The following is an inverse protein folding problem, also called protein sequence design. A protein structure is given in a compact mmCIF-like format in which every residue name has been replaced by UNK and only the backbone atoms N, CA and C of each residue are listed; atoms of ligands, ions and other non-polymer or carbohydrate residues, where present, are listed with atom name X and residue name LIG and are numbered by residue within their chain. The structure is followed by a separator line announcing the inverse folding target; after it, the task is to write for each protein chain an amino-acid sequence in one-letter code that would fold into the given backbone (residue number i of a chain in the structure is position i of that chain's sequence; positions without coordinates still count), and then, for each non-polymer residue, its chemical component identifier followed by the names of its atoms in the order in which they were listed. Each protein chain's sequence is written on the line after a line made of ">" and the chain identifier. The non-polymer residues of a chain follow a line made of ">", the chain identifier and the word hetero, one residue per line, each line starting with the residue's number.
data_IF_881295528607
#
_entry.id   IF_881295528607
#
_cell.length_a   1.000
_cell.length_b   1.000
_cell.length_c   1.000
_cell.angle_alpha   90.00
_cell.angle_beta   90.00
_cell.angle_gamma   90.00
#
_symmetry.space_group_name_H-M   'P 1'
#
loop_
_entity.id
_entity.type
_entity.pdbx_description
1 polymer ?
#
# COMPACT_ATOMS: atom_id res chain seq x y z
N UNK A 1 -8.53 2.28 12.22
CA UNK A 1 -7.70 2.55 13.43
C UNK A 1 -8.00 4.09 12.90
N UNK A 2 -7.17 5.22 13.75
CA UNK A 2 -6.64 6.32 13.07
C UNK A 2 -5.95 6.46 12.47
N UNK A 3 -5.76 7.23 11.30
CA UNK A 3 -4.64 7.31 10.25
C UNK A 3 -3.13 7.73 11.43
N UNK A 4 -3.05 8.23 12.45
CA UNK A 4 -1.97 8.77 12.82
C UNK A 4 -1.36 7.60 13.65
N UNK A 5 -2.43 6.69 13.90
CA UNK A 5 -1.79 5.02 14.53
C UNK A 5 -1.40 4.34 13.53
N UNK A 6 -2.43 4.28 12.33
CA UNK A 6 -1.94 3.20 11.40
C UNK A 6 -0.26 3.66 10.82
N UNK A 7 0.02 5.00 10.49
CA UNK A 7 0.94 5.27 9.85
C UNK A 7 2.34 5.06 10.99
N UNK A 8 2.12 5.29 12.04
CA UNK A 8 3.20 4.99 13.29
C UNK A 8 3.34 3.60 13.48
N UNK A 9 2.44 2.41 13.22
CA UNK A 9 2.36 1.49 12.73
C UNK A 9 3.95 0.48 11.89
N UNK A 10 3.42 1.67 10.74
CA UNK A 10 4.00 1.28 9.20
C UNK A 10 5.64 1.51 9.37
N UNK A 11 5.40 2.52 10.22
CA UNK A 11 6.95 3.22 10.47
C UNK A 11 7.62 2.41 11.52
N UNK A 12 7.16 2.12 12.78
CA UNK A 12 7.83 0.66 13.99
C UNK A 12 7.68 -0.82 13.14
N UNK A 13 6.95 -1.29 11.63
CA UNK A 13 6.84 -2.11 11.13
C UNK A 13 8.72 -2.01 10.10
N UNK A 14 8.40 -0.88 9.34
CA UNK A 14 9.45 -0.75 8.95
C UNK A 14 11.19 -0.63 9.34
N UNK A 15 11.28 -0.36 10.74
CA UNK A 15 12.14 -0.31 11.21
C UNK A 15 12.43 -1.54 12.02
N UNK A 16 11.14 -2.56 12.33
CA UNK A 16 11.81 -3.51 12.74
C UNK A 16 12.23 -4.58 11.57
N UNK A 17 12.02 -4.15 10.53
CA UNK A 17 12.44 -4.78 9.09
C UNK A 17 13.96 -4.43 8.49
N UNK A 18 14.53 -2.90 9.35
CA UNK A 18 15.77 -2.76 9.17
C UNK A 18 16.64 -3.08 9.78
N UNK A 19 16.20 -3.28 11.27
CA UNK A 19 16.89 -4.11 12.06
C UNK A 19 17.14 -5.33 11.71
N UNK A 20 16.04 -6.43 11.12
CA UNK A 20 16.14 -7.84 10.77
C UNK A 20 17.28 -7.81 9.94
N UNK A 21 17.43 -6.85 8.82
CA UNK A 21 18.51 -7.24 7.28
C UNK A 21 19.47 -6.35 8.27
N UNK A 22 19.94 -5.14 9.05
CA UNK A 22 20.93 -4.73 9.75
C UNK A 22 21.66 -5.66 10.35
N UNK A 23 21.04 -7.13 10.93
CA UNK A 23 21.72 -7.88 11.77
C UNK A 23 22.19 -9.02 10.85
N UNK A 24 21.70 -9.15 9.70
CA UNK A 24 22.21 -10.07 9.17
C UNK A 24 23.39 -9.47 8.03
N UNK A 25 23.87 -8.41 7.68
CA UNK A 25 24.81 -7.85 7.02
C UNK A 25 25.58 -6.46 7.76
N UNK A 26 24.80 -6.06 8.59
CA UNK A 26 25.52 -5.27 9.57
C UNK A 26 25.75 -3.52 8.35
N UNK A 27 25.17 -3.23 7.78
CA UNK A 27 25.36 -2.29 6.82
C UNK A 27 23.79 -1.69 7.39
N UNK A 28 23.71 -0.84 7.74
CA UNK A 28 22.94 -0.19 8.73
C UNK A 28 22.13 0.87 7.60
N UNK A 29 22.70 1.68 6.92
CA UNK A 29 22.04 2.95 6.32
C UNK A 29 21.43 2.44 5.36
N UNK A 30 22.06 1.39 4.62
CA UNK A 30 20.97 0.35 3.34
C UNK A 30 20.11 -0.31 4.19
N UNK A 31 19.63 -0.93 5.19
CA UNK A 31 18.91 -2.07 5.58
C UNK A 31 17.97 -0.94 6.35
N UNK A 32 18.14 0.08 6.52
CA UNK A 32 16.86 1.05 7.62
C UNK A 32 16.04 1.84 6.82
N UNK A 33 17.14 2.86 5.35
CA UNK A 33 16.26 3.29 4.60
C UNK A 33 15.49 2.64 3.59
N UNK A 34 16.28 1.85 2.86
CA UNK A 34 15.57 0.81 1.92
C UNK A 34 14.03 -0.01 3.10
N UNK A 35 13.78 -0.23 4.03
CA UNK A 35 13.03 -0.78 4.84
C UNK A 35 12.12 0.12 4.70
N UNK A 36 12.59 1.44 4.92
CA UNK A 36 11.43 2.50 5.28
C UNK A 36 10.73 3.03 4.20
N UNK A 37 11.99 3.37 2.67
CA UNK A 37 10.78 3.07 1.29
C UNK A 37 9.92 1.90 0.97
N UNK A 38 10.44 0.75 1.34
CA UNK A 38 9.44 -0.30 1.43
C UNK A 38 8.14 -0.33 2.12
N UNK A 39 8.05 -0.12 3.37
CA UNK A 39 6.79 -0.21 4.21
C UNK A 39 6.06 1.29 4.86
N UNK A 40 7.08 2.43 4.06
CA UNK A 40 5.93 3.51 4.72
C UNK A 40 6.25 4.60 2.90
N UNK A 41 6.50 4.51 2.16
CA UNK A 41 6.53 5.11 1.34
C UNK A 41 5.76 4.45 -0.08
N UNK A 42 5.70 3.39 0.42
CA UNK A 42 4.79 2.71 -0.59
C UNK A 42 3.39 2.87 -0.56
N UNK A 43 2.78 3.60 0.62
CA UNK A 43 1.74 4.16 0.55
C UNK A 43 1.36 5.51 -0.21
N UNK A 44 2.75 6.34 -0.67
CA UNK A 44 2.42 7.15 -1.87
C UNK A 44 1.68 6.78 -2.91
N UNK A 45 1.87 5.53 -3.36
CA UNK A 45 0.85 5.16 -4.09
C UNK A 45 -0.75 5.64 -4.02
N UNK A 46 -1.70 6.00 -2.87
CA UNK A 46 -2.83 6.76 -2.50
C UNK A 46 -2.76 7.76 -3.69
N UNK A 47 -1.61 8.86 -3.65
CA UNK A 47 -1.87 10.18 -4.37
C UNK A 47 -2.07 9.46 -5.50
N UNK A 48 -1.39 8.72 -6.47
CA UNK A 48 -2.28 8.07 -7.59
C UNK A 48 -3.62 8.21 -7.80
N UNK A 49 -4.03 7.20 -6.44
CA UNK A 49 -5.50 7.09 -6.72
C UNK A 49 -6.39 8.10 -6.68
N UNK A 50 -6.06 8.74 -5.99
CA UNK A 50 -6.13 10.49 -5.50
C UNK A 50 -6.21 11.61 -6.68
N UNK A 51 -4.99 11.54 -7.50
CA UNK A 51 -5.11 12.69 -8.58
C UNK A 51 -5.74 11.94 -10.03
N UNK A 52 -5.77 10.47 -9.63
CA UNK A 52 -7.06 9.93 -11.22
C UNK A 52 -8.48 10.21 -10.63
N UNK A 53 -8.76 10.33 -9.30
CA UNK A 53 -10.15 10.59 -8.70
C UNK A 53 -10.49 11.82 -8.76
N UNK A 54 -9.67 12.93 -8.81
CA UNK A 54 -9.61 14.74 -8.23
C UNK A 54 -9.05 15.61 -9.22
N UNK A 55 -8.20 14.86 -10.29
CA UNK A 55 -7.36 15.56 -10.87
C UNK A 55 -6.26 16.17 -10.18
N UNK A 56 -5.43 17.46 -10.11
CA UNK A 56 -4.28 18.38 -9.42
C UNK A 56 -4.99 19.03 -8.04
N UNK A 57 -5.99 19.06 -8.16
CA UNK A 57 -6.66 19.71 -6.91
C UNK A 57 -6.67 18.95 -5.52
N UNK A 58 -5.44 18.97 -4.99
CA UNK A 58 -5.44 18.52 -3.70
C UNK A 58 -5.98 18.95 -2.47
N UNK A 59 -6.73 18.15 -1.40
CA UNK A 59 -7.62 18.58 -0.70
C UNK A 59 -7.14 17.22 0.50
N UNK A 60 -6.47 17.75 1.46
CA UNK A 60 -6.03 17.08 2.68
C UNK A 60 -7.14 16.56 3.21
N UNK A 61 -8.59 16.81 3.25
CA UNK A 61 -9.60 16.49 4.17
C UNK A 61 -10.36 14.74 3.51
N UNK A 62 -10.09 15.03 2.01
CA UNK A 62 -10.30 14.42 1.02
C UNK A 62 -9.85 13.27 0.60
N UNK A 63 -8.42 13.27 1.00
CA UNK A 63 -7.08 12.40 0.43
C UNK A 63 -7.27 11.65 2.13
N UNK A 64 -7.13 12.36 3.51
CA UNK A 64 -7.31 11.28 4.78
C UNK A 64 -8.25 11.07 4.67
N UNK A 65 -9.63 10.98 4.35
CA UNK A 65 -11.17 9.97 4.32
C UNK A 65 -10.94 8.89 3.35
N UNK A 66 -10.08 9.42 2.47
CA UNK A 66 -10.05 7.90 1.38
C UNK A 66 -11.11 8.51 0.00
N UNK A 67 -11.54 9.71 0.24
CA UNK A 67 -12.65 9.93 -0.85
C UNK A 67 -12.49 9.53 -2.29
N UNK A 68 -10.78 9.46 -2.48
CA UNK A 68 -10.52 8.97 -4.00
C UNK A 68 -11.06 8.04 -4.29
N UNK A 69 -11.35 6.34 -3.52
CA UNK A 69 -12.19 5.19 -3.66
C UNK A 69 -13.34 5.26 -4.32
N UNK A 70 -14.17 6.70 -2.92
CA UNK A 70 -15.79 6.59 -3.41
C UNK A 70 -15.90 7.32 -4.65
N UNK A 71 -15.04 8.31 -4.97
CA UNK A 71 -15.15 9.20 -6.45
C UNK A 71 -15.09 8.08 -7.69
N UNK A 72 -14.19 7.40 -7.89
CA UNK A 72 -13.82 6.76 -8.57
C UNK A 72 -14.02 5.31 -8.90
N UNK A 73 -14.67 4.79 -7.66
CA UNK A 73 -15.29 2.95 -7.37
C UNK A 73 -14.12 2.10 -7.46
N UNK A 74 -12.44 2.19 -8.08
CA UNK A 74 -11.45 1.85 -7.94
C UNK A 74 -11.05 1.74 -6.95
N UNK A 75 -10.42 0.61 -6.88
CA UNK A 75 -8.58 0.52 -5.71
C UNK A 75 -7.73 0.28 -6.76
N UNK A 76 -6.81 1.38 -6.79
CA UNK A 76 -5.70 1.15 -7.73
C UNK A 76 -4.81 0.92 -7.56
N UNK A 77 -4.05 1.68 -5.82
CA UNK A 77 -2.96 1.54 -5.20
C UNK A 77 -1.83 0.26 -5.40
N UNK A 78 -1.20 0.82 -6.77
CA UNK A 78 -0.27 0.24 -7.37
C UNK A 78 0.84 -0.55 -7.13
N UNK A 79 1.44 0.18 -5.99
CA UNK A 79 2.46 -0.82 -5.10
C UNK A 79 2.15 -1.80 -4.24
N UNK A 80 1.17 -1.56 -3.71
CA UNK A 80 0.25 -2.48 -2.78
C UNK A 80 0.23 -4.06 -3.43
N UNK A 81 1.11 -4.56 -3.77
CA UNK A 81 1.44 -6.10 -4.57
C UNK A 81 2.06 -7.10 -3.55
N UNK A 82 1.53 -8.02 -3.41
CA UNK A 82 2.44 -9.21 -2.99
C UNK A 82 3.74 -9.83 -3.82
N UNK A 83 3.23 -9.69 -5.22
CA UNK A 83 3.89 -9.84 -6.12
C UNK A 83 5.39 -9.27 -6.60
N UNK A 84 5.24 -7.98 -5.68
CA UNK A 84 6.44 -7.06 -5.55
C UNK A 84 7.11 -7.44 -4.69
N UNK A 85 6.79 -7.76 -3.70
CA UNK A 85 7.89 -8.89 -2.50
C UNK A 85 8.18 -9.84 -2.82
N UNK A 86 8.04 -10.69 -3.63
CA UNK A 86 8.40 -11.96 -4.08
C UNK A 86 9.27 -11.56 -5.53
N UNK A 87 9.13 -10.60 -6.44
CA UNK A 87 10.34 -9.76 -7.41
C UNK A 87 11.24 -9.42 -6.60
N UNK A 88 11.77 -8.79 -5.61
CA UNK A 88 11.97 -8.09 -4.83
C UNK A 88 12.98 -8.85 -4.35
N UNK A 89 12.69 -10.31 -3.57
CA UNK A 89 13.54 -11.46 -2.80
C UNK A 89 14.42 -12.37 -3.79
N UNK A 90 13.59 -12.50 -5.47
CA UNK A 90 13.83 -12.93 -6.32
C UNK A 90 15.47 -12.53 -7.05
N UNK A 91 15.50 -10.78 -7.14
CA UNK A 91 16.29 -9.62 -7.34
C UNK A 91 17.36 -9.43 -6.85
N UNK A 92 16.81 -9.71 -5.18
CA UNK A 92 18.23 -9.76 -4.46
C UNK A 92 18.91 -10.96 -4.30
N UNK A 93 18.55 -11.99 -4.82
CA UNK A 93 18.87 -13.18 -4.83
C UNK A 93 20.03 -13.51 -5.99
N UNK A 94 19.34 -13.04 -7.27
CA UNK A 94 20.26 -12.79 -8.28
C UNK A 94 21.31 -11.70 -8.48
N UNK A 95 21.08 -11.00 -7.54
CA UNK A 95 22.90 -9.48 -7.91
C UNK A 95 23.50 -9.95 -7.46
N UNK A 96 24.36 -11.15 -7.24
CA UNK A 96 25.52 -11.61 -7.16
C UNK A 96 26.38 -11.28 -6.31
N UNK A 97 27.28 -10.38 -6.61
CA UNK A 97 28.63 -9.90 -5.55
C UNK A 97 28.01 -8.46 -5.18
N UNK A 98 27.11 -7.86 -5.97
CA UNK A 98 26.99 -6.30 -5.42
C UNK A 98 26.01 -6.27 -4.19
N UNK A 99 27.04 -6.45 -2.90
CA UNK A 99 26.46 -6.52 -1.54
C UNK A 99 25.11 -5.53 -1.14
N UNK A 100 25.56 -3.99 -1.56
CA UNK A 100 25.01 -2.95 -0.84
C UNK A 100 23.27 -2.84 -2.11
N UNK A 101 23.37 -3.77 -3.49
CA UNK A 101 22.37 -3.69 -4.32
C UNK A 101 21.59 -4.90 -3.13
N UNK A 102 22.19 -5.96 -2.77
CA UNK A 102 21.70 -7.02 -2.31
C UNK A 102 20.60 -6.37 -1.07
N UNK A 103 21.52 -6.19 -0.16
CA UNK A 103 20.80 -5.44 1.19
C UNK A 103 19.45 -4.86 0.79
N UNK A 104 19.71 -3.22 -0.31
CA UNK A 104 18.72 -3.05 -0.60
C UNK A 104 17.46 -3.17 -1.38
N UNK A 105 17.59 -4.16 -1.96
CA UNK A 105 16.49 -4.94 -2.42
C UNK A 105 15.85 -6.30 -1.38
N UNK A 106 16.77 -6.56 -0.18
CA UNK A 106 15.95 -7.36 0.38
C UNK A 106 15.29 -6.57 1.84
N UNK A 107 15.83 -5.68 1.81
CA UNK A 107 15.14 -4.34 2.62
C UNK A 107 13.66 -3.92 2.27
N UNK A 108 14.18 -3.40 1.15
CA UNK A 108 12.99 -3.02 0.58
C UNK A 108 11.71 -4.06 0.57
N UNK A 109 12.25 -5.71 0.28
CA UNK A 109 11.46 -6.50 0.16
C UNK A 109 10.58 -7.08 1.67
N UNK A 110 11.22 -7.15 2.66
CA UNK A 110 10.75 -7.04 4.41
C UNK A 110 9.93 -5.95 4.78
N UNK A 111 10.19 -4.69 4.25
CA UNK A 111 9.43 -3.50 4.86
C UNK A 111 8.05 -3.71 4.34
N UNK A 112 8.17 -4.05 2.88
CA UNK A 112 6.60 -4.18 1.78
C UNK A 112 6.25 -5.36 2.33
N UNK A 113 6.83 -6.61 3.16
CA UNK A 113 5.92 -7.96 3.49
C UNK A 113 5.26 -7.20 4.62
N UNK A 114 6.34 -6.52 5.76
CA UNK A 114 5.41 -6.41 6.87
C UNK A 114 4.43 -5.25 7.04
N UNK A 115 4.45 -4.35 6.12
CA UNK A 115 3.41 -3.66 5.49
C UNK A 115 2.13 -4.01 4.91
N UNK A 116 2.45 -4.98 3.83
CA UNK A 116 1.19 -5.51 3.37
C UNK A 116 0.84 -6.56 4.27
N UNK A 117 1.58 -7.52 5.09
CA UNK A 117 0.91 -8.27 6.10
C UNK A 117 -0.28 -7.54 6.77
N UNK A 118 0.15 -6.42 7.76
CA UNK A 118 -0.41 -5.24 8.43
C UNK A 118 -1.45 -5.28 7.43
N UNK A 119 -1.94 -4.26 6.91
CA UNK A 119 -2.93 -4.15 5.80
C UNK A 119 -3.91 -5.04 5.48
N UNK A 120 -3.12 -6.38 5.23
CA UNK A 120 -4.14 -7.55 5.19
C UNK A 120 -4.80 -8.06 6.40
N UNK A 121 -3.77 -7.62 7.48
CA UNK A 121 -4.51 -8.17 8.98
C UNK A 121 -5.88 -7.09 9.44
N UNK A 122 -5.28 -5.87 9.28
CA UNK A 122 -6.32 -4.86 9.83
C UNK A 122 -7.43 -4.45 9.21
N UNK A 123 -7.26 -4.48 7.76
CA UNK A 123 -8.41 -4.16 6.41
C UNK A 123 -9.42 -5.46 6.25
N UNK A 124 -10.39 -5.70 6.91
CA UNK A 124 -11.25 -6.92 7.20
C UNK A 124 -12.05 -6.57 5.79
N UNK A 125 -12.22 -5.56 5.17
CA UNK A 125 -13.19 -5.72 4.19
C UNK A 125 -11.92 -6.16 2.71
N UNK A 126 -10.91 -6.34 3.24
CA UNK A 126 -9.97 -6.75 1.55
C UNK A 126 -9.50 -8.30 1.94
N UNK A 127 -9.31 -9.01 1.19
CA UNK A 127 -8.72 -10.44 1.39
C UNK A 127 -7.12 -10.20 0.61
N UNK A 128 -6.69 -11.43 1.34
CA UNK A 128 -5.14 -11.16 0.93
C UNK A 128 -4.79 -11.53 -0.68
N UNK A 129 -5.70 -12.03 -1.64
CA UNK A 129 -5.95 -11.80 -3.07
C UNK A 129 -6.19 -10.46 -3.39
N UNK A 130 -6.53 -9.50 -2.73
CA UNK A 130 -6.98 -8.12 -2.85
C UNK A 130 -5.67 -7.39 -3.03
N UNK A 131 -4.87 -7.79 -2.29
CA UNK A 131 -3.36 -7.43 -1.99
C UNK A 131 -2.62 -7.90 -3.44
N UNK A 132 -2.96 -8.54 -4.18
CA UNK A 132 -2.47 -9.14 -5.72
C UNK A 132 -3.05 -7.90 -6.53
N UNK A 133 -1.58 -6.83 -7.30
CA UNK A 133 -1.88 -6.14 -8.26
C UNK A 133 -2.46 -7.04 -9.60
N UNK A 134 -2.11 -8.00 -9.67
CA UNK A 134 -2.25 -8.89 -10.87
C UNK A 134 -4.07 -9.38 -11.10
N UNK A 135 -4.43 -9.72 -9.55
CA UNK A 135 -6.26 -9.90 -9.27
C UNK A 135 -6.18 -8.41 -9.76
N UNK A 136 -6.28 -7.47 -9.13
CA UNK A 136 -6.81 -6.46 -9.30
C UNK A 136 -7.08 -5.77 -10.64
N UNK A 137 -6.14 -5.53 -11.54
CA UNK A 137 -6.00 -6.02 -13.17
C UNK A 137 -6.81 -6.54 -13.56
N UNK A 138 -6.88 -7.70 -13.45
CA UNK A 138 -7.91 -8.92 -13.93
C UNK A 138 -9.22 -7.96 -13.87
N UNK A 139 -9.73 -7.82 -12.41
CA UNK A 139 -10.83 -7.31 -12.09
C UNK A 139 -10.86 -5.76 -12.34
N UNK A 140 -9.83 -4.99 -13.69
CA UNK A 140 -9.97 -3.53 -14.12
C UNK A 140 -10.29 -2.48 -12.41
N UNK A 141 -9.74 -3.15 -11.63
CA UNK A 141 -10.14 -2.46 -10.11
C UNK A 141 -11.09 -2.15 -9.54
N UNK A 142 -12.25 -2.73 -10.11
CA UNK A 142 -13.46 -2.39 -9.13
C UNK A 142 -13.72 -2.84 -8.09
N UNK A 143 -13.75 -1.53 -7.58
CA UNK A 143 -14.13 -1.88 -6.01
C UNK A 143 -15.07 -3.59 -5.70
N UNK A 144 -15.81 -3.43 -6.35
CA UNK A 144 -17.42 -4.32 -6.44
C UNK A 144 -16.52 -5.71 -6.39
N UNK A 145 -15.31 -5.94 -7.17
CA UNK A 145 -14.27 -7.26 -7.23
C UNK A 145 -13.89 -7.32 -6.05
N UNK A 146 -13.19 -6.32 -5.64
CA UNK A 146 -12.18 -6.27 -4.83
C UNK A 146 -12.13 -6.40 -3.09
N UNK A 147 -13.45 -5.91 -2.98
CA UNK A 147 -13.34 -5.83 -1.52
C UNK A 147 -14.65 -7.15 -1.23
N UNK A 148 -14.98 -7.55 0.23
CA UNK A 148 -15.93 -8.47 0.38
C UNK A 148 -17.33 -7.52 0.23
N UNK A 149 -18.34 -8.30 0.43
CA UNK A 149 -19.78 -7.91 -0.16
C UNK A 149 -20.46 -7.05 0.69
N UNK A 150 -20.14 -7.25 2.03
CA UNK A 150 -20.60 -6.51 2.71
C UNK A 150 -20.09 -5.11 3.22
N UNK A 151 -18.97 -4.98 2.79
CA UNK A 151 -17.61 -3.44 2.34
C UNK A 151 -18.22 -3.02 1.13
N UNK A 152 -18.61 -3.76 -0.32
CA UNK A 152 -19.09 -3.31 -1.26
C UNK A 152 -20.35 -2.30 -1.12
N UNK A 153 -21.02 -2.99 0.42
CA UNK A 153 -22.48 -2.26 0.18
C UNK A 153 -22.43 -0.63 1.27
N UNK A 154 -21.38 -1.23 1.97
CA UNK A 154 -20.86 0.19 2.97
C UNK A 154 -20.52 1.12 1.99
N UNK A 155 -19.95 0.98 1.32
CA UNK A 155 -19.58 1.39 0.01
C UNK A 155 -20.33 2.74 -0.76
N UNK A 156 -21.69 1.50 -1.08
CA UNK A 156 -22.85 2.05 -1.56
C UNK A 156 -22.88 3.31 -0.69
N UNK A 157 -23.60 3.13 0.33
CA UNK A 157 -23.88 4.33 1.30
C UNK A 157 -23.10 5.38 1.66
N UNK A 158 -22.18 4.94 1.63
CA UNK A 158 -20.84 6.11 1.71
C UNK A 158 -20.61 7.14 0.53
N UNK A 159 -20.92 6.39 -0.59
CA UNK A 159 -20.95 7.16 -2.18
C UNK A 159 -22.05 7.79 -2.15
N UNK A 160 -23.54 7.20 -1.70
CA UNK A 160 -25.05 8.20 -2.33
C UNK A 160 -24.43 9.24 -0.99
N UNK A 161 -24.22 9.30 0.11
CA UNK A 161 -24.03 10.48 0.63
C UNK A 161 -22.49 11.52 1.00
N UNK A 162 -21.68 11.18 -0.64
CA UNK A 162 -20.73 12.01 -0.22
C UNK A 162 -20.40 13.49 -0.70
N UNK A 163 -20.07 14.43 -0.26
CA UNK A 163 -20.22 15.73 -0.35
C UNK A 163 -19.87 16.07 -1.55
N UNK A 164 -19.10 15.24 -2.17
CA UNK A 164 -18.37 16.16 -3.69
C UNK A 164 -19.53 15.17 -4.72
N UNK A 165 -20.21 14.44 -4.28
CA UNK A 165 -21.51 14.14 -5.51
C UNK A 165 -22.34 14.88 -5.51
N UNK A 166 -22.84 15.66 -4.51
CA UNK A 166 -24.36 16.92 -4.23
C UNK A 166 -23.96 17.72 -5.03
N UNK A 167 -22.97 18.08 -5.35
CA UNK A 167 -23.19 19.70 -6.36
C UNK A 167 -22.57 19.19 -8.14
N UNK A 168 -22.94 17.76 -8.06
CA UNK A 168 -23.44 17.40 -9.61
C UNK A 168 -24.93 17.23 -10.13
N UNK A 169 -25.70 17.41 -9.26
CA UNK A 169 -27.45 17.42 -9.24
C UNK A 169 -27.84 19.16 -9.34
#
# INVERSE_FOLDING_TARGET
>A
MSLFLHLSIHVALSLLAGLIVWRIWKKPVASFVMAIVGGVLVDMDHFIDYFLAFGFNFDLSYFSKGYQFLQSGKIYVLFHGWEYVILLLIAAYFVGQRLILKIALFALAIGLFLHLGFDTYENDGMSIRAYSIIYRASKNFENKFIVTPEHYKIFLIERENAPFLNYSK
#
